data_IF_678960847811
#
_entry.id   IF_678960847811
#
_cell.length_a   1.000
_cell.length_b   1.000
_cell.length_c   1.000
_cell.angle_alpha   90.00
_cell.angle_beta   90.00
_cell.angle_gamma   90.00
#
_symmetry.space_group_name_H-M   'P 1'
#
loop_
_entity.id
_entity.type
_entity.pdbx_description
1 polymer ?
#
# COMPACT_ATOMS: atom_id res chain seq x y z
N UNK A 1 -7.46 -24.01 4.74
CA UNK A 1 -6.39 -23.97 5.94
C UNK A 1 -5.39 -23.30 5.90
N UNK A 2 -4.60 -22.64 5.36
CA UNK A 2 -3.38 -22.25 5.44
C UNK A 2 -2.51 -23.02 6.72
N UNK A 3 -1.41 -23.99 6.14
CA UNK A 3 -0.71 -24.55 7.08
C UNK A 3 0.91 -24.45 7.34
N UNK A 4 1.24 -23.75 8.00
CA UNK A 4 2.78 -23.83 8.63
C UNK A 4 3.61 -24.70 9.84
N UNK A 5 4.76 -24.28 9.29
CA UNK A 5 5.95 -24.85 10.72
C UNK A 5 5.53 -24.30 12.16
N UNK A 6 4.94 -24.31 13.26
CA UNK A 6 4.97 -23.24 13.64
C UNK A 6 3.70 -22.58 13.98
N UNK A 7 2.90 -22.59 13.26
CA UNK A 7 1.61 -22.21 13.39
C UNK A 7 1.06 -21.87 14.39
N UNK A 8 0.70 -20.71 15.49
CA UNK A 8 -0.04 -20.48 16.80
C UNK A 8 -1.15 -19.74 16.72
N UNK A 9 -2.11 -20.12 17.28
CA UNK A 9 -3.07 -18.53 17.69
C UNK A 9 -2.12 -17.62 18.14
N UNK A 10 -3.17 -16.24 17.87
CA UNK A 10 -2.55 -14.77 18.05
C UNK A 10 -2.68 -15.29 19.86
N UNK A 11 -1.53 -15.19 20.84
CA UNK A 11 -1.41 -15.27 22.01
C UNK A 11 -1.84 -13.70 22.50
N UNK A 12 -1.99 -13.91 23.98
CA UNK A 12 -2.40 -12.64 24.26
C UNK A 12 -1.49 -11.50 24.46
N UNK A 13 -1.22 -10.57 23.98
CA UNK A 13 -0.36 -9.93 23.42
C UNK A 13 -0.44 -8.53 24.78
N UNK A 14 0.71 -8.04 24.91
CA UNK A 14 0.50 -7.34 26.97
C UNK A 14 0.68 -6.45 26.44
N UNK A 15 -0.14 -5.46 27.03
CA UNK A 15 -0.88 -4.38 26.86
C UNK A 15 0.02 -3.37 28.03
N UNK A 16 0.40 -2.53 27.28
CA UNK A 16 1.34 -1.17 27.75
C UNK A 16 0.81 0.12 27.45
N UNK A 17 0.50 1.29 28.17
CA UNK A 17 0.26 2.28 28.27
C UNK A 17 0.68 3.16 27.05
N UNK A 18 0.31 3.79 25.90
CA UNK A 18 1.29 5.03 25.67
C UNK A 18 1.79 6.13 26.40
N UNK A 19 2.98 6.21 25.91
CA UNK A 19 3.65 7.59 26.65
C UNK A 19 3.70 8.82 25.73
N UNK A 20 2.56 9.98 25.21
CA UNK A 20 2.89 11.22 25.49
C UNK A 20 4.70 11.20 25.12
N UNK A 21 5.20 11.61 24.41
CA UNK A 21 6.56 12.06 24.42
C UNK A 21 6.93 13.65 23.40
N UNK A 22 6.16 13.41 22.73
CA UNK A 22 6.52 14.95 21.80
C UNK A 22 5.22 15.50 21.17
N UNK A 23 4.72 16.74 21.53
CA UNK A 23 3.51 17.27 20.27
C UNK A 23 4.09 18.34 19.65
N UNK A 24 3.72 18.05 17.83
CA UNK A 24 3.87 19.33 17.31
C UNK A 24 2.69 19.57 16.68
N UNK A 25 2.82 21.27 16.98
CA UNK A 25 1.28 21.82 16.17
C UNK A 25 1.09 22.97 16.94
N UNK A 26 -0.51 23.05 17.28
CA UNK A 26 -0.94 23.49 18.18
C UNK A 26 -1.68 23.11 19.60
N UNK A 27 -1.58 23.10 20.83
CA UNK A 27 -1.50 22.30 22.11
C UNK A 27 -2.83 21.99 21.89
N UNK A 28 -4.09 22.56 21.46
CA UNK A 28 -5.42 22.87 21.75
C UNK A 28 -6.35 22.33 20.77
N UNK A 29 -5.62 21.80 19.83
CA UNK A 29 -6.37 20.85 18.58
C UNK A 29 -7.03 19.47 18.91
N UNK A 30 -7.92 19.33 18.72
CA UNK A 30 -8.94 17.96 19.11
C UNK A 30 -7.78 16.76 17.75
N UNK A 31 -7.52 17.64 16.59
CA UNK A 31 -7.34 16.41 15.80
C UNK A 31 -5.98 16.27 15.49
N UNK A 32 -5.37 15.37 15.95
CA UNK A 32 -3.85 15.13 15.79
C UNK A 32 -3.58 13.69 15.30
N UNK A 33 -2.27 13.65 13.95
CA UNK A 33 -1.72 12.51 13.17
C UNK A 33 -1.17 12.05 14.79
N UNK A 34 -1.26 10.89 15.00
CA UNK A 34 -0.63 9.58 15.69
C UNK A 34 0.56 9.35 15.15
N UNK A 35 2.18 9.48 15.96
CA UNK A 35 3.11 8.57 15.27
C UNK A 35 3.39 7.85 16.78
N UNK A 36 3.22 6.28 16.75
CA UNK A 36 3.61 5.21 18.09
C UNK A 36 5.07 4.71 17.63
N UNK A 37 5.80 4.69 18.16
CA UNK A 37 7.13 4.18 18.11
C UNK A 37 6.72 2.60 19.08
N UNK A 38 7.49 1.93 18.55
CA UNK A 38 7.30 0.77 19.80
C UNK A 38 7.50 -0.70 18.35
N UNK A 39 7.09 -2.11 18.87
CA UNK A 39 7.13 -3.16 18.23
C UNK A 39 5.39 -2.79 18.24
N UNK A 40 5.28 -3.31 16.22
CA UNK A 40 4.13 -3.03 16.15
C UNK A 40 2.66 -3.87 16.43
N UNK A 41 2.82 -5.30 17.01
CA UNK A 41 1.91 -5.79 17.57
C UNK A 41 1.24 -5.52 18.75
N UNK A 42 2.40 -5.03 19.71
CA UNK A 42 1.97 -4.41 20.40
C UNK A 42 1.54 -2.87 20.70
N UNK A 43 2.08 -2.00 19.68
CA UNK A 43 1.29 -1.27 19.62
C UNK A 43 -0.33 -1.26 18.99
N UNK A 44 -0.15 -2.10 17.77
CA UNK A 44 -1.48 -2.76 17.05
C UNK A 44 -2.81 -3.30 18.25
N UNK A 45 -2.44 -3.57 19.42
CA UNK A 45 -2.96 -4.33 20.28
C UNK A 45 -3.71 -3.20 21.30
N UNK A 46 -2.78 -1.90 21.87
CA UNK A 46 -2.96 -0.94 22.34
C UNK A 46 -3.69 -0.15 21.36
N UNK A 47 -3.91 -0.18 20.17
CA UNK A 47 -5.02 0.71 19.47
C UNK A 47 -6.05 0.31 19.53
N UNK A 48 -6.48 -0.76 19.19
CA UNK A 48 -7.90 -1.65 19.73
C UNK A 48 -8.69 -1.41 20.88
N UNK A 49 -8.48 -0.48 21.94
CA UNK A 49 -8.97 -0.26 22.56
C UNK A 49 -9.88 1.37 22.05
N UNK A 50 -9.00 2.12 21.60
CA UNK A 50 -10.01 3.31 20.77
C UNK A 50 -10.14 3.46 19.60
N UNK A 51 -9.63 2.42 18.60
CA UNK A 51 -9.42 2.55 17.36
C UNK A 51 -10.19 1.33 16.35
N UNK A 52 -10.74 -0.14 17.34
CA UNK A 52 -11.38 -1.30 16.75
C UNK A 52 -12.91 -0.79 15.79
N UNK A 53 -12.79 -1.30 14.70
CA UNK A 53 -13.59 -0.95 13.93
C UNK A 53 -13.91 0.61 13.52
N UNK A 54 -12.70 1.57 13.10
CA UNK A 54 -12.59 2.84 13.39
C UNK A 54 -11.62 3.24 11.93
N UNK A 55 -10.80 2.34 11.61
CA UNK A 55 -9.65 2.57 10.52
C UNK A 55 -10.55 2.30 9.51
N UNK A 56 -10.46 3.27 8.53
CA UNK A 56 -10.72 3.49 6.71
C UNK A 56 -10.13 3.19 6.02
N UNK A 57 -8.82 2.99 5.83
CA UNK A 57 -7.82 3.10 5.33
C UNK A 57 -6.64 2.30 6.20
N UNK A 58 -6.37 1.36 5.46
CA UNK A 58 -4.40 0.28 6.41
C UNK A 58 -4.36 0.13 4.94
N UNK A 59 -2.96 0.80 4.73
CA UNK A 59 -1.81 0.62 3.84
C UNK A 59 -0.65 0.13 4.45
N UNK A 60 -0.40 -0.87 4.62
CA UNK A 60 0.95 -1.93 4.66
C UNK A 60 2.32 -2.42 3.63
N UNK A 61 3.42 -1.58 3.90
CA UNK A 61 4.18 -2.41 3.12
C UNK A 61 5.75 -3.15 4.07
N UNK A 62 5.41 -4.18 4.23
CA UNK A 62 6.48 -5.01 5.52
C UNK A 62 7.44 -5.60 5.04
N UNK A 63 8.50 -5.62 5.60
CA UNK A 63 9.35 -6.67 5.10
C UNK A 63 9.27 -7.88 4.06
N UNK A 64 9.98 -7.79 2.94
CA UNK A 64 9.57 -8.84 2.11
C UNK A 64 10.15 -10.46 2.06
N UNK A 65 11.30 -10.54 3.00
CA UNK A 65 11.81 -11.64 3.57
C UNK A 65 12.98 -11.81 2.30
N UNK A 66 13.42 -11.00 1.65
CA UNK A 66 14.45 -11.05 0.51
C UNK A 66 16.23 -11.27 1.08
N UNK A 67 15.95 -11.65 2.64
CA UNK A 67 17.11 -11.99 3.07
C UNK A 67 18.07 -10.79 3.12
N UNK A 68 18.09 -9.59 2.87
CA UNK A 68 18.74 -8.67 2.80
C UNK A 68 18.84 -7.63 4.26
N UNK A 69 20.19 -7.21 4.65
CA UNK A 69 19.91 -6.27 5.68
C UNK A 69 19.54 -4.83 5.27
N UNK A 70 19.29 -4.12 5.47
CA UNK A 70 18.90 -2.34 5.33
C UNK A 70 19.64 -1.74 6.29
N UNK A 71 20.53 -0.86 5.19
CA UNK A 71 21.91 -0.04 6.35
C UNK A 71 21.50 1.50 6.17
N UNK A 72 21.66 2.33 6.78
CA UNK A 72 21.38 3.68 6.18
C UNK A 72 22.52 4.04 5.70
N UNK A 73 23.06 4.50 5.05
CA UNK A 73 24.68 4.76 4.96
C UNK A 73 24.96 6.82 5.47
N UNK A 74 25.72 6.30 6.67
CA UNK A 74 26.26 7.99 7.25
C UNK A 74 27.01 8.68 6.25
N UNK A 75 27.00 9.73 5.89
CA UNK A 75 27.52 10.75 5.43
C UNK A 75 28.59 11.75 6.63
N UNK A 76 29.88 11.67 6.28
CA UNK A 76 30.74 12.09 6.82
C UNK A 76 31.45 13.64 5.78
N UNK A 77 31.12 14.44 6.49
CA UNK A 77 31.81 15.78 5.44
C UNK A 77 31.24 15.67 4.10
N UNK A 78 30.18 15.35 3.44
CA UNK A 78 29.34 15.40 2.44
C UNK A 78 30.10 14.26 1.54
N UNK A 79 31.01 13.22 2.10
CA UNK A 79 31.52 11.77 1.41
C UNK A 79 30.68 10.68 1.50
N UNK A 80 30.44 9.67 0.97
CA UNK A 80 29.71 8.42 1.23
C UNK A 80 31.05 7.38 1.71
N UNK A 81 31.02 7.48 3.01
CA UNK A 81 32.03 6.47 3.30
C UNK A 81 31.43 5.09 3.04
N UNK A 82 32.07 3.77 1.95
CA UNK A 82 31.60 2.60 2.30
C UNK A 82 32.03 1.99 3.52
N UNK A 83 31.75 1.18 4.36
CA UNK A 83 32.19 0.36 5.45
C UNK A 83 32.69 -0.99 4.60
N UNK A 84 33.60 -1.63 5.46
CA UNK A 84 33.36 -3.20 5.49
C UNK A 84 32.15 -3.44 5.99
N UNK A 85 31.94 -4.67 5.85
CA UNK A 85 30.81 -5.34 6.53
C UNK A 85 31.16 -5.22 8.47
N UNK A 86 29.75 -4.42 9.05
CA UNK A 86 30.21 -4.01 10.36
C UNK A 86 30.76 -2.73 10.60
N UNK A 87 30.25 -1.68 9.46
CA UNK A 87 31.05 -0.85 10.22
C UNK A 87 30.31 -0.20 11.18
N UNK A 88 31.11 0.84 11.97
CA UNK A 88 30.24 1.54 13.06
C UNK A 88 29.71 2.70 12.34
N UNK A 89 29.52 3.36 11.11
CA UNK A 89 29.14 4.06 10.07
C UNK A 89 27.44 3.82 9.52
N UNK A 90 27.50 3.14 9.65
CA UNK A 90 26.41 2.30 9.37
C UNK A 90 25.53 2.11 10.35
N UNK A 91 24.21 2.38 9.68
CA UNK A 91 22.86 2.54 11.10
C UNK A 91 22.12 1.24 10.27
N UNK A 92 21.95 0.50 11.16
CA UNK A 92 21.08 -0.63 10.62
C UNK A 92 19.19 -0.29 10.88
N UNK A 93 18.50 -0.63 9.60
CA UNK A 93 17.54 -0.01 9.73
C UNK A 93 16.06 -1.12 9.74
N UNK A 94 16.58 -1.88 9.28
CA UNK A 94 15.67 -3.33 9.90
C UNK A 94 16.72 -4.59 8.89
N UNK A 95 16.08 -5.55 9.61
CA UNK A 95 16.90 -6.99 9.27
C UNK A 95 15.79 -7.77 8.32
N UNK A 96 15.74 -8.11 7.39
CA UNK A 96 14.68 -9.04 6.39
C UNK A 96 15.59 -10.29 6.43
N UNK A 97 15.60 -10.97 7.42
CA UNK A 97 16.00 -12.31 7.21
C UNK A 97 15.47 -12.93 8.47
N UNK A 98 14.49 -13.61 7.88
CA UNK A 98 13.61 -14.83 8.36
C UNK A 98 13.46 -16.47 8.34
N UNK A 99 13.89 -17.11 9.66
CA UNK A 99 13.70 -18.51 9.67
C UNK A 99 12.84 -19.06 9.78
N UNK A 100 12.75 -19.92 8.82
CA UNK A 100 11.13 -20.86 7.84
C UNK A 100 9.88 -20.49 7.76
N UNK A 101 8.99 -20.52 8.70
CA UNK A 101 7.82 -19.98 8.51
C UNK A 101 7.53 -18.88 9.35
N UNK A 102 8.44 -18.57 10.38
CA UNK A 102 8.18 -17.43 11.21
C UNK A 102 7.66 -15.65 10.65
N UNK A 103 8.04 -15.90 9.15
CA UNK A 103 7.42 -14.35 8.78
C UNK A 103 5.89 -14.91 8.81
N UNK A 104 5.48 -15.68 8.17
CA UNK A 104 4.26 -16.10 7.91
C UNK A 104 3.18 -15.97 9.87
N UNK A 105 3.61 -16.19 10.69
CA UNK A 105 3.50 -16.46 11.39
C UNK A 105 3.29 -14.51 12.68
N UNK A 106 4.40 -14.13 12.19
CA UNK A 106 4.79 -12.51 12.12
C UNK A 106 3.12 -12.07 11.52
N UNK A 107 3.58 -11.81 10.36
CA UNK A 107 2.29 -11.48 9.84
C UNK A 107 0.41 -11.78 10.05
N UNK A 108 0.92 -13.06 10.25
CA UNK A 108 -0.79 -14.22 10.67
C UNK A 108 -1.21 -12.63 11.74
N UNK A 109 -0.36 -12.80 12.74
CA UNK A 109 -0.64 -11.94 13.74
C UNK A 109 -1.14 -10.52 13.80
N UNK A 110 -0.46 -9.63 13.07
CA UNK A 110 -0.29 -8.20 13.00
C UNK A 110 -2.36 -8.45 12.17
N UNK A 111 -2.46 -9.06 11.37
CA UNK A 111 -3.14 -8.99 10.46
C UNK A 111 -4.58 -9.29 10.68
N UNK A 112 -4.82 -10.30 11.81
CA UNK A 112 -5.76 -10.49 12.45
C UNK A 112 -5.88 -9.32 13.62
N UNK A 113 -5.12 -8.37 14.10
CA UNK A 113 -5.37 -7.27 14.55
C UNK A 113 -5.91 -6.08 14.09
N UNK A 114 -5.28 -6.23 12.24
CA UNK A 114 -5.43 -4.66 11.75
C UNK A 114 -7.10 -4.83 10.84
N UNK A 115 -8.01 -6.79 11.08
CA UNK A 115 -8.81 -6.66 10.59
C UNK A 115 -10.16 -6.60 11.55
N UNK A 116 -9.39 -6.41 12.83
CA UNK A 116 -10.26 -5.81 13.92
C UNK A 116 -10.24 -4.54 14.12
N UNK A 117 -9.77 -3.65 13.69
CA UNK A 117 -9.26 -2.28 13.51
C UNK A 117 -10.19 -1.47 12.54
N UNK A 118 -10.31 -2.12 11.34
CA UNK A 118 -10.98 -2.09 10.43
C UNK A 118 -12.54 -1.63 10.42
N UNK A 119 -12.81 -0.40 10.43
CA UNK A 119 -14.29 0.03 9.58
C UNK A 119 -14.61 -1.29 8.92
N UNK A 120 -15.85 -1.14 8.85
CA UNK A 120 -16.99 -1.94 7.71
C UNK A 120 -17.28 -1.65 6.49
N UNK A 121 -16.48 -0.59 5.85
CA UNK A 121 -16.16 0.08 5.05
C UNK A 121 -14.61 0.02 4.60
N UNK A 122 -13.85 -0.04 5.77
CA UNK A 122 -12.59 -0.07 5.75
C UNK A 122 -11.84 -0.83 4.45
N UNK A 123 -10.76 -0.84 4.11
CA UNK A 123 -10.02 -1.55 3.04
C UNK A 123 -8.67 -1.85 3.55
N UNK A 124 -7.89 -2.75 3.11
CA UNK A 124 -6.22 -3.02 3.48
C UNK A 124 -5.58 -2.85 2.15
N UNK A 125 -4.21 -2.36 2.03
CA UNK A 125 -3.99 -2.78 0.77
C UNK A 125 -2.17 -3.28 1.64
N UNK A 126 -1.90 -4.72 1.14
CA UNK A 126 -0.40 -5.52 1.39
C UNK A 126 0.59 -5.55 0.40
N UNK A 127 1.34 -4.49 0.42
CA UNK A 127 2.34 -4.03 -0.29
C UNK A 127 3.39 -5.25 -0.36
N UNK A 128 3.77 -6.39 -1.43
CA UNK A 128 4.53 -7.21 -1.09
C UNK A 128 5.34 -8.00 -2.64
N UNK A 129 6.67 -8.15 -2.72
CA UNK A 129 7.71 -7.94 -4.38
C UNK A 129 7.07 -9.70 -4.21
N UNK A 130 7.71 -10.50 -5.42
CA UNK A 130 7.42 -11.64 -6.06
C UNK A 130 7.90 -12.64 -5.26
N UNK A 131 8.94 -12.65 -3.88
CA UNK A 131 8.85 -13.42 -3.09
C UNK A 131 7.90 -13.97 -1.76
N UNK A 132 6.82 -13.03 -1.55
CA UNK A 132 6.10 -13.53 -0.75
C UNK A 132 5.00 -13.38 -0.89
N UNK A 133 4.71 -12.97 -2.09
CA UNK A 133 3.16 -12.36 -2.68
C UNK A 133 1.99 -13.42 -3.27
N UNK A 134 2.53 -14.85 -3.36
CA UNK A 134 1.58 -16.02 -3.10
C UNK A 134 0.90 -16.65 -1.88
N UNK A 135 2.09 -16.71 -0.55
CA UNK A 135 2.01 -17.04 0.52
C UNK A 135 1.22 -15.81 1.17
N UNK A 136 1.51 -14.46 0.85
CA UNK A 136 0.79 -13.79 1.75
C UNK A 136 -0.76 -13.61 1.37
N UNK A 137 -0.79 -13.78 0.03
CA UNK A 137 -2.31 -13.70 -0.38
C UNK A 137 -3.09 -14.86 0.15
N UNK A 138 -3.05 -16.09 0.44
CA UNK A 138 -3.17 -17.36 0.73
C UNK A 138 -3.78 -16.73 2.09
N UNK A 139 -2.58 -16.00 3.15
CA UNK A 139 -2.94 -15.50 4.17
C UNK A 139 -3.78 -14.84 4.49
N UNK A 140 -3.84 -13.55 3.25
CA UNK A 140 -5.19 -12.36 3.52
C UNK A 140 -6.62 -12.92 3.29
N UNK A 141 -6.68 -14.47 2.62
CA UNK A 141 -7.56 -15.14 1.84
C UNK A 141 -8.56 -15.88 3.23
N UNK A 142 -7.49 -16.47 3.77
CA UNK A 142 -7.75 -17.15 5.35
C UNK A 142 -8.41 -16.13 6.43
N UNK A 143 -7.33 -14.84 6.63
CA UNK A 143 -7.95 -14.08 7.34
C UNK A 143 -8.73 -12.70 6.83
N UNK A 144 -9.06 -12.49 5.87
CA UNK A 144 -10.06 -11.57 5.14
C UNK A 144 -11.52 -12.43 4.22
N UNK A 145 -11.11 -13.25 4.07
CA UNK A 145 -11.95 -14.32 3.23
C UNK A 145 -11.54 -14.38 1.77
N UNK A 146 -11.81 -14.96 0.73
CA UNK A 146 -11.35 -14.76 -0.72
C UNK A 146 -12.57 -13.99 -1.48
N UNK A 147 -13.43 -14.19 -0.98
CA UNK A 147 -14.84 -13.15 -1.78
C UNK A 147 -14.68 -11.70 -1.51
N UNK A 148 -13.66 -11.20 -0.11
CA UNK A 148 -13.35 -9.98 0.23
C UNK A 148 -11.98 -9.16 -0.50
N UNK A 149 -11.47 -10.11 -1.60
CA UNK A 149 -10.59 -9.79 -2.11
C UNK A 149 -11.00 -8.85 -3.77
N UNK A 150 -10.56 -7.67 -3.70
CA UNK A 150 -11.01 -6.39 -4.48
C UNK A 150 -10.54 -6.63 -5.39
N UNK A 151 -9.40 -6.39 -5.26
CA UNK A 151 -7.95 -6.41 -6.33
C UNK A 151 -6.63 -6.74 -6.20
N UNK A 152 -6.25 -7.48 -7.11
CA UNK A 152 -4.47 -7.71 -7.48
C UNK A 152 -4.41 -6.79 -8.01
N UNK A 153 -3.38 -5.34 -7.84
CA UNK A 153 -2.84 -4.76 -8.35
C UNK A 153 -1.20 -4.75 -8.48
N UNK A 154 -1.07 -4.73 -9.64
CA UNK A 154 0.26 -5.15 -10.27
C UNK A 154 0.91 -3.42 -10.40
N UNK A 155 1.91 -3.06 -9.62
CA UNK A 155 2.39 -1.89 -9.38
C UNK A 155 3.88 -1.82 -10.55
N UNK A 156 4.24 -1.40 -11.94
CA UNK A 156 4.93 -1.98 -12.83
C UNK A 156 6.14 -0.51 -12.75
N UNK A 157 7.40 -0.22 -12.37
CA UNK A 157 8.29 0.08 -12.49
C UNK A 157 8.40 0.63 -14.08
N UNK A 158 7.84 1.93 -14.41
CA UNK A 158 8.42 2.62 -15.99
C UNK A 158 9.98 2.27 -16.09
N UNK A 159 10.40 2.94 -14.96
CA UNK A 159 12.41 3.88 -15.26
C UNK A 159 13.30 2.39 -14.39
N UNK A 160 12.78 0.96 -14.55
CA UNK A 160 13.59 0.41 -14.10
C UNK A 160 14.68 -0.23 -15.29
N UNK A 161 15.85 -0.16 -15.37
CA UNK A 161 16.58 -0.64 -16.39
C UNK A 161 16.83 -2.52 -16.39
N UNK A 162 16.83 -2.49 -17.90
CA UNK A 162 16.79 -4.07 -18.21
C UNK A 162 18.29 -4.63 -18.39
N UNK A 163 19.01 -5.62 -17.62
CA UNK A 163 20.31 -6.24 -18.50
C UNK A 163 19.90 -7.13 -19.03
N UNK A 164 21.19 -7.11 -20.46
CA UNK A 164 20.80 -7.54 -21.83
C UNK A 164 21.59 -9.61 -21.17
N UNK A 165 22.57 -9.40 -20.24
CA UNK A 165 23.00 -10.50 -19.69
C UNK A 165 22.04 -11.79 -19.03
N UNK A 166 20.74 -11.14 -18.04
CA UNK A 166 20.06 -11.92 -17.54
C UNK A 166 19.67 -13.00 -18.27
N UNK A 167 20.30 -14.24 -17.06
CA UNK A 167 19.21 -15.10 -17.90
C UNK A 167 18.01 -15.81 -17.24
N UNK A 168 17.18 -14.26 -17.03
CA UNK A 168 15.65 -14.10 -16.23
C UNK A 168 15.13 -12.98 -16.55
N UNK A 169 13.92 -12.85 -17.21
CA UNK A 169 13.22 -11.71 -16.83
C UNK A 169 13.34 -10.37 -15.79
N UNK A 170 13.74 -9.66 -15.95
CA UNK A 170 13.63 -8.56 -14.99
C UNK A 170 12.46 -8.55 -14.21
N UNK A 171 12.74 -8.33 -12.81
CA UNK A 171 11.17 -7.51 -11.51
C UNK A 171 11.60 -6.58 -11.96
N UNK A 172 10.71 -6.01 -12.74
CA UNK A 172 10.37 -4.35 -12.64
C UNK A 172 8.83 -4.43 -12.02
N UNK A 173 8.06 -5.29 -11.36
CA UNK A 173 6.94 -5.23 -10.78
C UNK A 173 6.72 -5.43 -9.41
N UNK A 174 5.98 -5.31 -8.71
CA UNK A 174 5.59 -5.22 -7.28
C UNK A 174 3.97 -5.75 -7.19
N UNK A 175 3.62 -6.25 -5.99
CA UNK A 175 2.10 -6.64 -6.15
C UNK A 175 1.43 -5.71 -4.78
N UNK A 176 0.17 -5.19 -4.78
CA UNK A 176 -0.78 -4.90 -3.90
C UNK A 176 -1.82 -5.45 -4.12
N UNK A 177 -2.13 -6.45 -2.82
CA UNK A 177 -3.12 -7.03 -2.48
C UNK A 177 -4.28 -6.16 -1.67
N UNK A 178 -5.38 -5.44 -2.56
CA UNK A 178 -6.70 -4.95 -1.82
C UNK A 178 -7.74 -5.71 -1.75
N UNK A 179 -7.89 -5.76 0.04
CA UNK A 179 -8.95 -6.53 0.71
C UNK A 179 -10.17 -5.39 1.34
N UNK A 180 -10.84 -5.71 1.29
CA UNK A 180 -12.11 -4.83 1.67
C UNK A 180 -12.39 -5.65 3.27
N UNK A 181 -12.94 -5.39 4.27
CA UNK A 181 -13.50 -6.13 5.39
C UNK A 181 -14.83 -6.66 5.25
N UNK A 182 -15.73 -5.67 4.33
CA UNK A 182 -16.51 -6.46 3.46
C UNK A 182 -17.01 -5.98 2.29
N UNK A 183 -16.58 -6.61 1.29
CA UNK A 183 -16.74 -6.41 -0.23
C UNK A 183 -18.19 -6.09 -0.52
N UNK A 184 -18.45 -4.59 -1.33
CA UNK A 184 -19.47 -4.06 -1.51
C UNK A 184 -19.90 -2.96 -0.60
N UNK A 185 -19.66 -3.28 0.54
CA UNK A 185 -19.78 -2.35 1.57
C UNK A 185 -18.56 -0.88 1.90
N UNK A 186 -17.48 -1.17 1.51
CA UNK A 186 -15.82 -0.28 1.27
C UNK A 186 -16.00 0.69 0.68
N UNK A 187 -15.23 1.80 0.66
CA UNK A 187 -15.02 2.87 0.04
C UNK A 187 -13.86 2.24 -1.48
N UNK A 188 -14.54 2.92 -2.40
CA UNK A 188 -13.85 2.61 -3.75
C UNK A 188 -14.36 3.67 -4.40
N UNK A 189 -13.12 4.69 -4.64
CA UNK A 189 -13.25 5.93 -5.36
C UNK A 189 -12.60 5.57 -7.19
N UNK A 190 -13.43 6.00 -8.32
CA UNK A 190 -12.76 5.67 -9.62
C UNK A 190 -11.75 6.92 -9.62
N UNK A 191 -10.47 6.48 -9.64
CA UNK A 191 -9.29 7.63 -10.26
C UNK A 191 -9.00 7.62 -11.68
N UNK A 192 -9.34 8.68 -12.39
CA UNK A 192 -9.35 8.92 -13.61
C UNK A 192 -7.66 9.53 -14.27
N UNK A 193 -7.11 8.52 -15.33
CA UNK A 193 -5.65 9.32 -15.48
C UNK A 193 -5.97 9.50 -17.02
N UNK A 194 -4.88 10.47 -17.39
CA UNK A 194 -5.01 11.00 -19.34
C UNK A 194 -4.62 9.48 -19.76
N UNK A 195 -4.86 9.16 -21.45
CA UNK A 195 -4.91 8.50 -21.86
C UNK A 195 -3.85 8.94 -22.92
N UNK A 196 -2.44 8.25 -23.21
CA UNK A 196 -1.53 8.78 -23.93
C UNK A 196 -2.19 8.82 -25.40
N UNK A 197 -2.56 8.35 -25.94
CA UNK A 197 -3.43 8.16 -26.97
C UNK A 197 -4.48 8.02 -27.04
N UNK A 198 -5.32 9.78 -27.77
CA UNK A 198 -6.37 10.18 -27.60
C UNK A 198 -7.05 8.87 -28.89
N UNK A 199 -8.38 8.29 -28.75
CA UNK A 199 -9.09 7.50 -28.98
C UNK A 199 -10.56 7.72 -29.42
N UNK A 200 -11.20 7.57 -30.55
CA UNK A 200 -12.41 8.28 -31.02
C UNK A 200 -13.26 6.88 -30.60
N UNK A 201 -13.97 7.18 -29.69
CA UNK A 201 -15.10 6.17 -29.04
C UNK A 201 -16.99 6.25 -29.40
N UNK A 202 -17.39 5.33 -30.20
CA UNK A 202 -19.09 6.11 -29.78
C UNK A 202 -19.49 6.50 -28.94
N UNK A 203 -20.33 7.66 -29.28
CA UNK A 203 -21.46 8.08 -28.16
C UNK A 203 -22.06 7.05 -28.54
N UNK A 204 -22.49 6.65 -26.65
CA UNK A 204 -23.75 5.76 -26.49
C UNK A 204 -24.55 6.41 -25.58
N UNK A 205 -26.27 6.01 -25.29
CA UNK A 205 -27.05 6.49 -24.41
C UNK A 205 -27.83 5.52 -23.92
N UNK A 206 -28.79 5.51 -23.48
CA UNK A 206 -29.26 4.81 -22.54
C UNK A 206 -31.10 4.52 -23.19
N UNK A 207 -31.29 3.90 -24.18
CA UNK A 207 -32.45 3.77 -24.69
C UNK A 207 -33.34 3.41 -23.62
N UNK A 208 -34.69 4.36 -22.95
CA UNK A 208 -35.66 3.29 -22.03
C UNK A 208 -36.72 2.72 -22.48
N UNK A 209 -36.57 2.40 -24.00
CA UNK A 209 -37.90 1.69 -24.78
C UNK A 209 -37.29 0.57 -25.20
N UNK A 210 -36.02 0.52 -25.60
CA UNK A 210 -35.58 -0.96 -25.78
C UNK A 210 -34.82 -1.56 -24.60
N UNK A 211 -34.59 -0.83 -23.61
CA UNK A 211 -33.88 -1.41 -22.14
C UNK A 211 -32.01 -1.37 -22.49
N UNK A 212 -31.59 -0.67 -23.14
CA UNK A 212 -30.10 -1.32 -24.08
C UNK A 212 -29.42 0.20 -23.76
N UNK A 213 -28.16 0.38 -24.38
CA UNK A 213 -27.40 1.36 -25.02
C UNK A 213 -27.26 0.96 -26.23
N UNK A 214 -27.38 1.94 -26.83
CA UNK A 214 -27.62 2.69 -28.30
C UNK A 214 -26.50 3.67 -29.11
N UNK A 215 -25.94 3.37 -29.84
CA UNK A 215 -24.71 4.55 -30.38
C UNK A 215 -25.60 5.77 -30.36
N UNK A 216 -25.14 6.43 -30.24
CA UNK A 216 -25.73 8.19 -30.63
C UNK A 216 -25.70 8.18 -32.46
N UNK A 217 -26.41 8.84 -32.67
CA UNK A 217 -26.38 9.03 -34.21
C UNK A 217 -27.04 10.67 -34.82
N UNK A 218 -26.16 11.19 -35.12
CA UNK A 218 -26.41 12.44 -35.80
C UNK A 218 -27.73 12.69 -36.58
N UNK A 219 -28.32 13.71 -36.87
CA UNK A 219 -29.65 13.88 -38.15
C UNK A 219 -29.19 13.46 -39.56
N UNK A 220 -28.12 13.17 -39.61
CA UNK A 220 -28.12 12.36 -41.26
C UNK A 220 -27.76 10.83 -40.61
N UNK A 221 -27.62 10.11 -39.96
CA UNK A 221 -28.00 9.22 -39.31
C UNK A 221 -25.99 8.45 -39.17
N UNK A 222 -25.24 9.16 -39.00
CA UNK A 222 -23.71 9.03 -39.10
C UNK A 222 -23.85 9.03 -37.69
N UNK A 223 -22.71 7.49 -37.07
CA UNK A 223 -22.46 7.79 -35.56
C UNK A 223 -21.24 8.98 -35.04
N UNK A 224 -21.91 9.16 -33.72
CA UNK A 224 -21.58 10.52 -33.46
C UNK A 224 -20.60 9.99 -32.61
N UNK A 225 -18.87 10.54 -32.82
CA UNK A 225 -17.90 10.07 -31.27
C UNK A 225 -17.40 11.02 -30.87
N UNK A 226 -16.73 10.83 -30.12
CA UNK A 226 -16.10 11.52 -29.29
C UNK A 226 -14.72 11.10 -28.91
N UNK A 227 -13.72 12.19 -28.47
CA UNK A 227 -12.68 11.85 -28.06
C UNK A 227 -12.18 11.55 -26.37
N UNK A 228 -12.07 10.49 -26.31
CA UNK A 228 -11.47 10.26 -24.68
C UNK A 228 -10.12 10.22 -24.42
N UNK A 229 -10.50 11.04 -23.27
CA UNK A 229 -8.91 12.19 -22.94
C UNK A 229 -8.61 11.47 -21.33
N UNK A 230 -9.49 10.76 -20.95
CA UNK A 230 -9.36 9.75 -19.60
C UNK A 230 -9.40 8.32 -19.49
N UNK A 231 -8.92 7.60 -19.00
CA UNK A 231 -9.26 6.17 -18.57
C UNK A 231 -9.50 6.37 -17.02
N UNK A 232 -10.41 5.32 -16.60
CA UNK A 232 -10.19 4.65 -15.32
C UNK A 232 -8.86 3.79 -15.09
N UNK A 233 -8.60 3.94 -14.07
CA UNK A 233 -7.54 3.14 -13.77
C UNK A 233 -7.66 1.92 -13.41
N UNK A 234 -6.85 0.55 -13.93
CA UNK A 234 -7.44 -0.60 -14.22
C UNK A 234 -6.28 -1.25 -12.76
N UNK A 235 -6.41 -2.14 -13.03
CA UNK A 235 -5.36 -3.14 -11.55
C UNK A 235 -3.98 -2.96 -12.44
N UNK A 236 -3.52 -2.90 -13.72
CA UNK A 236 -1.80 -1.78 -13.29
C UNK A 236 -1.47 -0.82 -13.63
N UNK A 237 -0.99 -0.49 -12.49
CA UNK A 237 -0.47 0.93 -12.15
C UNK A 237 1.35 1.08 -12.56
N UNK A 238 1.03 2.09 -13.65
CA UNK A 238 2.48 2.32 -14.53
C UNK A 238 2.91 3.62 -13.56
N UNK A 239 3.81 3.18 -12.48
CA UNK A 239 3.94 4.22 -11.93
C UNK A 239 5.68 4.83 -11.79
N UNK A 240 6.65 5.45 -12.02
CA UNK A 240 8.27 5.16 -12.04
C UNK A 240 8.66 4.97 -10.30
N UNK A 241 9.34 3.96 -10.07
CA UNK A 241 10.35 4.66 -8.75
C UNK A 241 10.71 5.56 -8.62
N UNK A 242 11.40 5.83 -7.17
CA UNK A 242 12.24 7.05 -6.77
C UNK A 242 13.04 7.23 -7.35
N UNK A 243 13.62 8.43 -8.31
CA UNK A 243 15.22 8.18 -8.62
C UNK A 243 15.96 8.82 -7.55
N UNK A 244 16.75 8.67 -7.40
CA UNK A 244 18.32 8.82 -6.07
C UNK A 244 18.09 10.63 -6.68
N UNK A 245 17.29 11.42 -7.28
CA UNK A 245 17.99 12.78 -7.86
C UNK A 245 16.35 13.41 -7.56
N UNK A 246 15.50 12.78 -6.84
CA UNK A 246 14.33 13.11 -6.82
C UNK A 246 13.96 13.84 -5.93
N UNK A 247 13.42 15.08 -5.67
CA UNK A 247 12.99 16.29 -4.40
C UNK A 247 12.18 15.39 -3.38
N UNK A 248 11.98 14.05 -3.81
CA UNK A 248 10.90 13.33 -2.57
C UNK A 248 11.75 12.47 -2.12
N UNK A 249 13.38 12.00 -2.67
CA UNK A 249 13.94 11.09 -1.77
C UNK A 249 14.46 11.44 -0.52
N UNK A 250 13.73 10.67 0.40
CA UNK A 250 14.60 11.05 2.20
C UNK A 250 15.61 10.40 2.53
N UNK A 251 16.41 9.54 1.51
CA UNK A 251 17.35 8.44 1.49
C UNK A 251 17.19 7.34 2.28
N UNK A 252 15.50 7.11 2.26
CA UNK A 252 15.44 5.73 2.90
C UNK A 252 15.07 4.66 2.25
N UNK A 253 15.95 3.52 2.47
CA UNK A 253 16.06 2.79 1.22
C UNK A 253 15.29 2.43 0.66
N UNK A 254 13.93 1.81 1.09
CA UNK A 254 12.52 1.34 0.64
C UNK A 254 11.51 2.43 0.23
N UNK A 255 11.53 3.54 0.54
CA UNK A 255 10.55 4.74 0.70
C UNK A 255 9.77 3.94 -1.03
N UNK A 256 8.22 4.15 -0.80
CA UNK A 256 7.49 4.15 -1.70
C UNK A 256 7.26 5.49 -2.57
N UNK A 257 7.23 5.91 -4.02
CA UNK A 257 6.52 6.87 -4.21
C UNK A 257 5.38 7.46 -3.85
N UNK A 258 5.46 9.03 -3.71
CA UNK A 258 4.31 10.13 -3.64
C UNK A 258 2.80 9.36 -4.13
N UNK A 259 3.27 9.46 -5.45
CA UNK A 259 2.30 9.09 -6.28
C UNK A 259 1.63 7.72 -6.35
N UNK A 260 2.51 6.57 -5.94
CA UNK A 260 1.57 5.28 -5.51
C UNK A 260 0.28 5.40 -4.42
N UNK A 261 1.56 6.13 -3.13
CA UNK A 261 0.41 5.95 -1.92
C UNK A 261 -0.78 7.38 -2.00
N UNK A 262 -0.40 8.49 -2.83
CA UNK A 262 -1.75 9.35 -3.15
C UNK A 262 -2.58 8.63 -3.40
N UNK A 263 -1.96 8.00 -4.91
CA UNK A 263 -3.48 6.59 -5.67
C UNK A 263 -4.15 5.74 -4.74
N UNK A 264 -3.18 4.64 -3.87
CA UNK A 264 -3.92 4.74 -2.56
C UNK A 264 -5.27 4.96 -1.69
N UNK A 265 -4.75 6.41 -1.08
CA UNK A 265 -5.32 6.95 -0.59
C UNK A 265 -6.73 7.42 -0.93
N UNK A 266 -6.26 8.09 -2.34
CA UNK A 266 -7.17 8.55 -2.99
C UNK A 266 -8.45 7.86 -3.33
N UNK A 267 -8.29 6.61 -3.95
CA UNK A 267 -8.93 5.11 -4.36
C UNK A 267 -9.83 4.46 -2.88
N UNK A 268 -9.11 4.59 -1.88
CA UNK A 268 -10.10 4.13 -0.54
C UNK A 268 -10.25 5.19 0.69
N UNK A 269 -9.95 6.16 0.31
CA UNK A 269 -10.01 6.77 1.96
C UNK A 269 -11.01 8.09 1.22
N UNK A 270 -11.89 8.78 1.69
CA UNK A 270 -12.23 10.25 2.27
C UNK A 270 -11.55 11.17 2.81
N UNK A 271 -11.67 12.40 2.30
CA UNK A 271 -11.54 13.24 3.43
C UNK A 271 -11.95 13.39 4.94
N UNK A 272 -11.22 13.23 5.82
CA UNK A 272 -11.52 13.33 7.27
C UNK A 272 -11.56 11.98 7.64
N UNK A 273 -11.00 11.40 7.00
CA UNK A 273 -11.33 9.04 6.91
C UNK A 273 -9.70 9.19 8.17
N UNK A 274 -9.93 8.10 8.57
CA UNK A 274 -8.65 7.37 9.51
C UNK A 274 -7.86 6.50 8.52
N UNK A 275 -6.70 6.74 8.28
CA UNK A 275 -5.63 6.19 7.54
C UNK A 275 -4.68 5.63 8.42
N UNK A 276 -4.10 4.60 7.92
CA UNK A 276 -2.89 3.73 9.24
C UNK A 276 -2.07 3.11 8.15
N UNK A 277 -0.84 3.17 8.73
CA UNK A 277 0.21 2.69 8.11
C UNK A 277 1.34 2.26 9.88
N UNK A 278 1.31 1.01 9.72
CA UNK A 278 2.10 0.00 10.82
C UNK A 278 3.56 -0.04 10.45
N UNK A 279 3.46 -0.07 9.25
CA UNK A 279 5.22 -0.45 8.63
C UNK A 279 5.25 0.95 7.90
N UNK A 280 5.52 2.12 8.16
CA UNK A 280 5.74 3.43 7.74
C UNK A 280 6.98 4.18 7.48
N UNK A 281 7.67 3.56 7.49
CA UNK A 281 8.96 3.59 6.98
C UNK A 281 9.61 4.93 7.08
N UNK A 282 10.02 5.38 5.65
CA UNK A 282 10.43 6.83 5.64
C UNK A 282 8.82 7.80 6.04
N UNK A 283 7.64 7.34 6.50
CA UNK A 283 6.98 8.27 6.87
C UNK A 283 5.44 8.77 5.69
N UNK A 284 6.44 8.08 4.81
CA UNK A 284 5.46 8.61 2.40
C UNK A 284 3.91 8.57 3.18
N UNK A 285 2.98 7.43 3.54
CA UNK A 285 1.62 7.34 3.53
C UNK A 285 0.96 8.56 4.83
N UNK A 286 1.94 8.77 5.66
CA UNK A 286 1.12 9.63 6.87
C UNK A 286 1.61 11.34 5.83
N UNK A 287 2.70 11.34 5.51
CA UNK A 287 2.28 12.85 4.86
C UNK A 287 1.45 12.94 4.17
N UNK A 288 1.39 11.92 2.87
CA UNK A 288 0.21 12.21 1.93
C UNK A 288 -0.91 12.05 2.22
N UNK A 289 -2.15 11.55 3.61
CA UNK A 289 -2.65 11.35 3.88
C UNK A 289 -2.57 12.65 4.40
N UNK A 290 -2.33 13.75 5.46
CA UNK A 290 -2.49 14.73 5.63
C UNK A 290 -2.75 15.52 5.10
N UNK A 291 -2.25 15.41 3.63
CA UNK A 291 -2.40 16.52 2.58
C UNK A 291 -3.83 16.11 1.95
N UNK A 292 -4.55 15.09 1.91
CA UNK A 292 -5.32 14.37 0.89
C UNK A 292 -6.79 14.88 1.91
#
# INVERSE_FOLDING_TARGET
MLAWVGKHPLEKVEWYPAQEKEVYGVKNSTEFNKLFWGDNLQVLSHLLKDYRGKIDLIYIDPPFDSKADYVKKVKIRGEQVAGVQESILEEKQYTDIWENDEYLQFMYERLLIMKELLADTGSIYLHCDWHKNSYLRLLMDEIFGYENLVNEITWYYTNKFKFEFSKSFGTDTETLLLYAKNKGKHTLNHIQVPVKNKRKQNKITWDPQSKKMITVKDENGNVVYYEKDEKIVGALWEIPRINSMANEDTGYPTQKPKELLERVIIASSNAGELVMDCFCGSGTTLVEAQKL
#
